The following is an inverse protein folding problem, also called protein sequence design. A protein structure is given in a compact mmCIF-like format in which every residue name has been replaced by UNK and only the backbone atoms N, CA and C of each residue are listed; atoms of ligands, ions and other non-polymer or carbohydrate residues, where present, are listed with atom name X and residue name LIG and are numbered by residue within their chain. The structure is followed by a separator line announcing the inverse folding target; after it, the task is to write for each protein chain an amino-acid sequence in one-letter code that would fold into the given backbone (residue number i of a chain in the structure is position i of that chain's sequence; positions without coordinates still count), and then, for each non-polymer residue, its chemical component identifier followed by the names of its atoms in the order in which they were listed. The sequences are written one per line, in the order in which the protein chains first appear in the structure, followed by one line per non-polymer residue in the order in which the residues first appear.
data_IF_842125382338
#
_entry.id   IF_842125382338
#
_cell.length_a   1.000
_cell.length_b   1.000
_cell.length_c   1.000
_cell.angle_alpha   90.00
_cell.angle_beta   90.00
_cell.angle_gamma   90.00
#
_symmetry.space_group_name_H-M   'P 1'
#
loop_
_entity.id
_entity.type
_entity.pdbx_description
1 polymer ?
#
# COMPACT_ATOMS: atom_id res chain seq x y z
N UNK A 1 -42.42 24.12 -26.78
CA UNK A 1 -41.46 23.59 -26.98
C UNK A 1 -40.52 22.84 -26.00
N UNK A 2 -41.35 21.55 -25.11
CA UNK A 2 -41.00 21.15 -24.00
C UNK A 2 -41.33 19.59 -24.09
N UNK A 3 -42.18 19.04 -24.71
CA UNK A 3 -42.94 17.72 -24.84
C UNK A 3 -42.61 16.71 -26.23
N UNK A 4 -41.64 17.33 -26.68
CA UNK A 4 -41.27 16.49 -27.71
C UNK A 4 -40.26 15.57 -27.70
N UNK A 5 -39.19 15.63 -26.61
CA UNK A 5 -37.72 15.60 -26.08
C UNK A 5 -38.20 14.12 -25.25
N UNK A 6 -39.47 14.48 -24.49
CA UNK A 6 -39.72 13.21 -23.48
C UNK A 6 -40.43 11.54 -24.37
N UNK A 7 -40.81 12.26 -25.57
CA UNK A 7 -41.62 10.79 -26.61
C UNK A 7 -39.87 9.50 -27.08
N UNK A 8 -39.09 10.47 -27.29
CA UNK A 8 -37.91 9.76 -28.03
C UNK A 8 -36.83 9.01 -26.95
N UNK A 9 -36.91 8.97 -25.68
CA UNK A 9 -36.45 8.16 -24.75
C UNK A 9 -37.27 7.01 -24.52
N UNK A 10 -38.56 6.57 -24.61
CA UNK A 10 -39.08 5.60 -24.16
C UNK A 10 -39.10 4.20 -25.13
N UNK A 11 -38.80 4.30 -26.20
CA UNK A 11 -38.56 3.93 -27.38
C UNK A 11 -37.89 2.63 -27.28
N UNK A 12 -36.69 2.80 -26.74
CA UNK A 12 -35.25 1.42 -26.53
C UNK A 12 -35.36 1.09 -25.81
N UNK A 13 -35.88 0.60 -25.02
CA UNK A 13 -36.03 -0.16 -23.74
C UNK A 13 -36.87 -1.33 -23.75
N UNK A 14 -37.89 -1.63 -24.47
CA UNK A 14 -38.16 -2.91 -24.81
C UNK A 14 -39.06 -3.39 -26.17
N UNK A 15 -38.01 -4.25 -26.41
CA UNK A 15 -38.32 -5.48 -27.10
C UNK A 15 -36.99 -6.20 -27.30
N UNK A 16 -36.98 -7.37 -26.35
CA UNK A 16 -36.41 -8.69 -27.00
C UNK A 16 -36.90 -9.98 -26.20
N UNK A 17 -37.83 -10.16 -25.14
CA UNK A 17 -38.07 -11.22 -25.14
C UNK A 17 -39.18 -11.24 -25.24
N UNK A 18 -39.13 -11.83 -26.64
CA UNK A 18 -39.90 -13.23 -27.81
C UNK A 18 -40.08 -14.22 -27.64
N UNK A 19 -40.18 -14.85 -26.44
CA UNK A 19 -40.68 -16.26 -25.98
C UNK A 19 -41.83 -17.22 -27.36
N UNK A 20 -40.51 -18.06 -27.59
CA UNK A 20 -41.73 -18.92 -28.71
C UNK A 20 -42.68 -20.14 -28.19
N UNK A 21 -43.78 -20.61 -28.45
CA UNK A 21 -44.23 -21.28 -27.96
C UNK A 21 -44.29 -22.73 -28.79
N UNK A 22 -44.35 -24.20 -27.86
CA UNK A 22 -43.65 -25.31 -28.72
C UNK A 22 -44.64 -25.60 -30.06
N UNK A 23 -43.74 -26.56 -31.21
CA UNK A 23 -45.01 -26.87 -31.97
C UNK A 23 -45.45 -28.25 -31.92
N UNK A 24 -46.41 -29.30 -32.37
CA UNK A 24 -46.41 -30.32 -32.09
C UNK A 24 -45.60 -30.91 -32.97
N UNK A 25 -45.52 -32.40 -33.36
CA UNK A 25 -44.86 -33.12 -33.85
C UNK A 25 -44.32 -33.34 -35.14
N UNK A 26 -43.47 -33.80 -35.96
CA UNK A 26 -43.06 -33.96 -36.95
C UNK A 26 -43.75 -35.25 -37.31
N UNK A 27 -44.27 -35.29 -38.77
CA UNK A 27 -44.97 -36.89 -39.49
C UNK A 27 -43.60 -37.36 -40.35
N UNK A 28 -43.44 -38.72 -39.59
CA UNK A 28 -42.45 -39.38 -40.37
C UNK A 28 -42.46 -39.34 -41.92
N UNK A 29 -41.66 -39.03 -42.49
CA UNK A 29 -41.07 -39.19 -44.03
C UNK A 29 -39.61 -39.75 -43.76
N UNK A 30 -39.48 -41.13 -44.87
CA UNK A 30 -38.34 -41.88 -44.94
C UNK A 30 -37.15 -41.27 -45.26
N UNK A 31 -36.27 -42.31 -44.20
CA UNK A 31 -35.14 -42.29 -44.07
C UNK A 31 -34.28 -42.58 -45.18
N UNK A 32 -33.44 -41.59 -45.91
CA UNK A 32 -32.40 -41.64 -46.88
C UNK A 32 -31.11 -41.56 -45.97
N UNK A 33 -30.40 -42.71 -45.70
CA UNK A 33 -29.30 -42.92 -45.17
C UNK A 33 -28.47 -42.37 -45.70
N UNK A 34 -27.99 -41.09 -45.22
CA UNK A 34 -26.39 -39.91 -45.36
C UNK A 34 -25.68 -40.52 -44.51
N UNK A 35 -24.64 -41.12 -44.91
CA UNK A 35 -23.51 -41.55 -43.95
C UNK A 35 -23.25 -40.80 -42.99
N UNK A 36 -23.29 -40.47 -41.81
CA UNK A 36 -23.12 -39.68 -40.65
C UNK A 36 -21.84 -39.19 -40.49
N UNK A 37 -21.59 -38.16 -41.09
CA UNK A 37 -20.03 -37.54 -41.16
C UNK A 37 -19.86 -37.15 -39.79
N UNK A 38 -19.03 -37.48 -38.61
CA UNK A 38 -19.09 -37.35 -37.10
C UNK A 38 -18.80 -35.84 -37.35
N UNK A 39 -19.43 -35.45 -36.17
CA UNK A 39 -19.91 -33.60 -35.82
C UNK A 39 -18.27 -33.78 -35.98
N UNK A 40 -18.31 -32.74 -36.33
CA UNK A 40 -16.60 -31.82 -36.83
C UNK A 40 -16.84 -31.86 -35.45
N UNK A 41 -15.58 -32.00 -34.74
CA UNK A 41 -15.22 -31.67 -33.24
C UNK A 41 -14.77 -29.97 -33.60
N UNK A 42 -15.34 -29.32 -32.93
CA UNK A 42 -15.14 -28.22 -32.79
C UNK A 42 -13.76 -27.95 -32.07
N UNK A 43 -12.92 -28.01 -32.26
CA UNK A 43 -11.91 -27.95 -31.95
C UNK A 43 -11.59 -26.22 -31.05
N UNK A 44 -12.27 -26.26 -30.18
CA UNK A 44 -11.86 -25.30 -29.26
C UNK A 44 -10.30 -24.87 -29.52
N UNK A 45 -10.38 -23.87 -30.27
CA UNK A 45 -8.96 -23.45 -30.38
C UNK A 45 -8.33 -23.29 -28.52
N UNK A 46 -6.92 -23.77 -28.49
CA UNK A 46 -7.00 -23.82 -26.88
C UNK A 46 -6.63 -22.21 -26.92
N UNK A 47 -7.59 -21.99 -25.91
CA UNK A 47 -7.06 -20.44 -25.24
C UNK A 47 -5.72 -20.33 -24.66
N UNK A 48 -4.84 -19.26 -25.75
CA UNK A 48 -3.36 -19.12 -25.95
C UNK A 48 -3.72 -19.16 -24.75
N UNK A 49 -2.37 -20.46 -24.04
CA UNK A 49 -1.64 -19.62 -22.93
C UNK A 49 -1.01 -18.68 -22.73
N UNK A 50 -1.74 -17.74 -22.00
CA UNK A 50 -1.39 -16.39 -21.84
C UNK A 50 0.32 -16.13 -20.85
N UNK A 51 1.26 -16.73 -22.26
CA UNK A 51 2.22 -16.51 -21.57
C UNK A 51 2.91 -15.05 -21.36
N UNK A 52 3.76 -14.90 -20.23
CA UNK A 52 3.62 -13.67 -19.43
C UNK A 52 5.46 -13.93 -20.07
N UNK A 53 5.78 -12.61 -20.80
CA UNK A 53 6.77 -12.46 -21.60
C UNK A 53 7.22 -10.81 -21.50
N UNK A 54 8.32 -10.59 -21.75
CA UNK A 54 8.72 -9.31 -21.34
C UNK A 54 8.68 -8.65 -23.13
N UNK A 55 7.96 -8.57 -23.59
CA UNK A 55 7.39 -7.82 -25.15
C UNK A 55 6.55 -6.96 -25.03
N UNK A 56 6.39 -5.78 -25.93
CA UNK A 56 5.53 -5.17 -26.23
C UNK A 56 3.95 -5.64 -27.31
N UNK A 57 3.74 -7.12 -26.89
CA UNK A 57 2.38 -7.34 -27.96
C UNK A 57 1.56 -7.36 -27.27
N UNK A 58 0.41 -7.41 -27.91
CA UNK A 58 -1.10 -6.97 -27.47
C UNK A 58 -1.70 -8.11 -25.82
N UNK A 59 -0.91 -9.21 -26.89
CA UNK A 59 -1.48 -10.36 -25.99
C UNK A 59 -0.96 -10.19 -24.96
N UNK A 60 0.66 -10.56 -24.67
CA UNK A 60 1.46 -10.24 -23.42
C UNK A 60 1.12 -8.83 -22.30
N UNK A 61 0.67 -7.88 -23.05
CA UNK A 61 0.20 -6.85 -22.42
C UNK A 61 -0.89 -7.12 -21.36
N UNK A 62 -2.07 -7.82 -22.19
CA UNK A 62 -3.02 -8.03 -21.74
C UNK A 62 -2.62 -9.11 -20.65
N UNK A 63 -1.57 -10.32 -20.42
CA UNK A 63 -1.45 -11.59 -19.61
C UNK A 63 -1.41 -10.63 -18.57
N UNK A 64 0.17 -9.87 -18.64
CA UNK A 64 0.41 -8.73 -17.36
C UNK A 64 -0.54 -8.03 -16.95
N UNK A 65 -1.81 -7.59 -17.27
CA UNK A 65 -2.69 -6.98 -16.81
C UNK A 65 -3.41 -7.86 -15.92
N UNK A 66 -3.83 -8.84 -16.77
CA UNK A 66 -4.74 -10.25 -15.84
C UNK A 66 -4.07 -10.65 -15.08
N UNK A 67 -2.70 -10.56 -14.76
CA UNK A 67 -1.88 -11.71 -13.83
C UNK A 67 -1.83 -10.41 -12.47
N UNK A 68 -1.52 -9.03 -12.96
CA UNK A 68 -1.74 -8.48 -11.48
C UNK A 68 -3.02 -8.28 -11.16
N UNK A 69 -4.11 -8.37 -12.13
CA UNK A 69 -5.42 -7.90 -11.09
C UNK A 69 -5.70 -9.34 -10.35
N UNK A 70 -5.23 -10.74 -10.96
CA UNK A 70 -5.37 -11.58 -10.21
C UNK A 70 -4.46 -11.76 -9.14
N UNK A 71 -3.18 -11.57 -8.77
CA UNK A 71 -2.59 -10.95 -7.47
C UNK A 71 -2.78 -10.37 -6.41
N UNK A 72 -3.91 -9.38 -6.57
CA UNK A 72 -4.31 -8.59 -5.74
C UNK A 72 -5.73 -9.11 -5.17
N UNK A 73 -6.42 -10.27 -5.92
CA UNK A 73 -7.27 -10.77 -4.81
C UNK A 73 -6.65 -11.98 -4.17
N UNK A 74 -5.67 -12.89 -4.64
CA UNK A 74 -5.07 -14.19 -3.81
C UNK A 74 -2.96 -14.10 -4.00
N UNK A 75 -3.06 -13.17 -3.10
CA UNK A 75 -1.53 -13.07 -3.00
C UNK A 75 -0.67 -13.64 -2.30
N UNK A 76 -1.13 -14.34 -1.70
CA UNK A 76 -0.67 -15.57 -0.81
C UNK A 76 -0.47 -17.19 -1.77
N UNK A 77 -1.97 -17.35 -1.98
CA UNK A 77 -1.77 -18.24 -3.21
C UNK A 77 -0.61 -18.17 -4.40
N UNK A 78 -0.37 -17.14 -4.98
CA UNK A 78 0.88 -17.08 -5.93
C UNK A 78 1.74 -17.47 -5.33
N UNK A 79 2.37 -16.59 -4.12
CA UNK A 79 3.30 -16.91 -3.27
C UNK A 79 3.70 -18.01 -3.25
N UNK A 80 2.76 -19.03 -2.61
CA UNK A 80 3.39 -20.47 -2.49
C UNK A 80 3.28 -20.92 -4.60
N UNK A 81 2.82 -20.63 -5.08
CA UNK A 81 2.79 -21.39 -6.73
C UNK A 81 4.17 -21.27 -6.90
N UNK A 82 4.60 -20.20 -6.96
CA UNK A 82 6.01 -19.52 -6.90
C UNK A 82 7.23 -20.31 -6.64
N UNK A 83 6.84 -20.51 -5.00
CA UNK A 83 7.66 -20.95 -4.32
C UNK A 83 7.53 -22.43 -4.59
N UNK A 84 6.83 -23.53 -5.16
CA UNK A 84 6.96 -24.57 -5.75
C UNK A 84 7.18 -24.84 -7.12
N UNK A 85 7.90 -24.00 -7.58
CA UNK A 85 8.66 -23.80 -8.50
C UNK A 85 9.82 -24.55 -9.08
N UNK A 86 10.47 -25.50 -9.44
CA UNK A 86 11.45 -26.09 -9.08
C UNK A 86 13.00 -24.73 -9.70
N UNK A 87 12.37 -24.23 -10.81
CA UNK A 87 13.19 -23.44 -11.37
C UNK A 87 13.07 -21.86 -10.97
N UNK A 88 13.32 -20.83 -11.32
CA UNK A 88 12.42 -19.52 -11.18
C UNK A 88 13.52 -18.81 -12.25
N UNK A 89 13.08 -18.75 -13.84
CA UNK A 89 13.02 -17.96 -14.15
C UNK A 89 13.28 -16.37 -14.28
N UNK A 90 13.44 -15.31 -15.16
CA UNK A 90 13.20 -14.10 -14.73
C UNK A 90 11.59 -13.60 -14.98
N UNK A 91 10.71 -14.63 -15.38
CA UNK A 91 9.58 -13.57 -15.41
C UNK A 91 9.08 -14.29 -14.20
N UNK A 92 9.14 -15.75 -13.74
CA UNK A 92 8.68 -15.94 -12.16
C UNK A 92 9.32 -14.94 -11.14
N UNK A 93 10.79 -14.57 -11.52
CA UNK A 93 11.60 -13.70 -10.13
C UNK A 93 10.65 -12.50 -10.16
N UNK A 94 10.55 -11.79 -11.52
CA UNK A 94 9.29 -10.67 -11.86
C UNK A 94 8.14 -10.36 -10.91
N UNK A 95 7.27 -12.02 -11.32
CA UNK A 95 6.27 -11.86 -10.75
C UNK A 95 6.20 -12.26 -9.59
N UNK A 96 7.53 -12.44 -8.40
CA UNK A 96 7.65 -12.58 -6.97
C UNK A 96 8.63 -11.16 -6.52
N UNK A 97 8.46 -10.36 -7.52
CA UNK A 97 9.54 -8.92 -7.32
C UNK A 97 8.00 -8.40 -7.12
N UNK A 98 6.82 -8.39 -7.85
CA UNK A 98 5.76 -7.42 -7.75
C UNK A 98 5.02 -8.00 -6.18
N UNK A 99 5.09 -9.07 -6.21
CA UNK A 99 4.30 -9.56 -5.15
C UNK A 99 5.08 -9.03 -3.55
N UNK A 100 6.72 -8.94 -3.59
CA UNK A 100 7.22 -8.46 -2.82
C UNK A 100 6.82 -6.84 -2.19
N UNK A 101 6.32 -6.32 -3.60
CA UNK A 101 5.56 -4.99 -3.73
C UNK A 101 4.72 -4.83 -2.80
N UNK A 102 3.77 -5.57 -2.00
CA UNK A 102 2.58 -5.99 -1.60
C UNK A 102 2.69 -4.74 -0.02
N UNK A 103 1.64 -3.92 0.24
CA UNK A 103 1.91 -3.11 1.43
C UNK A 103 2.01 -3.86 2.45
N UNK A 104 1.58 -5.20 2.96
CA UNK A 104 2.04 -6.23 4.48
C UNK A 104 3.36 -6.63 4.08
N UNK A 105 4.18 -6.50 3.01
CA UNK A 105 5.50 -6.90 3.18
C UNK A 105 6.53 -5.82 3.72
N UNK A 106 7.58 -6.19 4.64
CA UNK A 106 8.26 -5.31 5.48
C UNK A 106 9.02 -4.09 4.62
N UNK A 107 9.36 -3.68 4.77
CA UNK A 107 9.51 -2.28 4.41
C UNK A 107 10.63 -2.74 3.64
N UNK A 108 12.25 -2.84 4.86
CA UNK A 108 13.23 -3.24 4.32
C UNK A 108 13.39 -4.31 2.73
N UNK A 109 12.13 -5.11 3.14
CA UNK A 109 12.21 -5.93 1.72
C UNK A 109 11.59 -5.24 0.37
N UNK A 110 10.29 -4.47 0.74
CA UNK A 110 9.67 -3.67 0.02
C UNK A 110 10.96 -2.48 -1.21
N UNK A 111 11.89 -2.07 -0.01
CA UNK A 111 12.37 -1.06 -0.41
C UNK A 111 13.77 -1.59 -0.97
N UNK A 112 14.33 -2.87 -0.71
CA UNK A 112 15.26 -3.74 -1.83
C UNK A 112 14.36 -3.79 -3.86
N UNK A 113 13.90 -4.56 -3.36
CA UNK A 113 12.69 -4.96 -4.64
C UNK A 113 12.31 -3.44 -5.33
N UNK A 114 12.11 -2.97 -4.59
CA UNK A 114 11.83 -1.45 -5.11
C UNK A 114 12.70 -0.61 -6.07
N UNK A 115 13.86 -0.82 -5.31
CA UNK A 115 14.84 -0.49 -6.24
C UNK A 115 15.68 -1.15 -7.45
N UNK A 116 15.04 -2.94 -6.94
CA UNK A 116 15.35 -3.75 -8.30
C UNK A 116 14.18 -3.78 -9.87
N UNK A 117 13.45 -3.51 -9.07
CA UNK A 117 12.35 -3.56 -10.11
C UNK A 117 12.66 -1.71 -10.75
N UNK A 118 12.53 -0.92 -10.52
CA UNK A 118 12.97 0.26 -11.13
C UNK A 118 14.26 -0.06 -12.27
N UNK A 119 15.25 -0.47 -11.77
CA UNK A 119 16.94 -0.94 -12.54
C UNK A 119 16.06 -1.61 -13.64
N UNK A 120 15.06 -2.79 -13.56
CA UNK A 120 14.73 -3.85 -14.26
C UNK A 120 13.19 -2.86 -15.46
N UNK A 121 12.81 -2.03 -14.90
CA UNK A 121 11.77 -0.90 -15.49
C UNK A 121 12.58 -0.33 -16.84
N UNK A 122 13.64 -0.01 -16.82
CA UNK A 122 14.62 0.34 -17.76
C UNK A 122 14.73 -0.01 -18.57
N UNK A 123 14.98 -1.45 -18.73
CA UNK A 123 15.51 -2.79 -19.35
C UNK A 123 14.47 -3.40 -21.07
N UNK A 124 12.94 -2.90 -19.71
CA UNK A 124 11.76 -3.65 -19.94
C UNK A 124 11.17 -2.59 -22.12
N UNK A 125 10.84 -3.29 -22.59
CA UNK A 125 9.83 -2.43 -23.42
C UNK A 125 9.11 -1.36 -22.72
N UNK A 126 8.93 0.07 -23.48
CA UNK A 126 8.62 0.99 -23.43
C UNK A 126 6.68 0.81 -22.86
N UNK A 127 5.76 -0.03 -23.76
CA UNK A 127 4.66 -0.42 -23.57
C UNK A 127 4.06 -1.08 -22.04
N UNK A 128 5.56 -1.93 -22.03
CA UNK A 128 5.12 -2.77 -21.10
C UNK A 128 5.61 -2.21 -19.86
N UNK A 129 6.99 -1.35 -19.73
CA UNK A 129 7.41 -0.59 -18.66
C UNK A 129 5.90 0.33 -17.95
N UNK A 130 5.53 1.02 -19.31
CA UNK A 130 4.81 1.80 -18.75
C UNK A 130 3.13 1.06 -17.63
N UNK A 131 3.17 -0.28 -17.91
CA UNK A 131 2.13 -0.75 -17.16
C UNK A 131 2.27 -0.99 -15.71
N UNK A 132 3.76 -0.91 -15.41
CA UNK A 132 4.24 -0.84 -13.58
C UNK A 132 4.88 0.93 -13.47
N UNK A 133 4.97 1.64 -14.06
CA UNK A 133 5.24 2.42 -13.58
C UNK A 133 4.91 3.23 -12.59
N UNK A 134 2.97 3.52 -12.53
CA UNK A 134 2.62 3.92 -11.82
C UNK A 134 2.64 3.57 -10.40
N UNK A 135 2.79 2.12 -9.93
CA UNK A 135 2.72 1.39 -9.05
C UNK A 135 4.18 1.08 -8.12
N UNK A 136 4.96 1.11 -9.50
CA UNK A 136 6.57 1.87 -8.80
C UNK A 136 6.77 3.02 -7.75
N UNK A 137 5.95 3.93 -8.76
CA UNK A 137 5.94 5.28 -8.09
C UNK A 137 5.18 5.40 -6.95
N UNK A 138 3.86 5.00 -7.15
CA UNK A 138 3.06 5.04 -5.75
C UNK A 138 3.39 4.11 -4.58
N UNK A 139 4.23 3.06 -4.85
CA UNK A 139 5.33 2.28 -3.95
C UNK A 139 6.49 3.32 -3.27
N UNK A 140 6.85 3.64 -4.03
CA UNK A 140 8.44 5.04 -3.79
C UNK A 140 7.36 6.04 -2.63
N UNK A 141 6.35 6.63 -2.78
CA UNK A 141 5.92 7.28 -2.50
C UNK A 141 5.39 6.79 -0.97
N UNK A 142 4.87 5.79 -0.86
CA UNK A 142 4.50 4.95 0.69
C UNK A 142 5.87 4.85 0.97
N UNK A 143 7.18 4.22 0.68
CA UNK A 143 8.39 3.96 1.48
C UNK A 143 8.70 5.61 1.85
N UNK A 144 8.76 6.36 0.69
CA UNK A 144 9.24 7.57 1.56
C UNK A 144 8.68 8.21 2.87
N UNK A 145 6.93 7.89 2.84
CA UNK A 145 6.07 8.23 3.55
C UNK A 145 6.73 7.28 5.42
N UNK A 146 6.27 6.27 5.24
CA UNK A 146 6.92 5.17 6.21
C UNK A 146 8.04 5.62 6.75
N UNK A 147 9.22 6.20 6.42
CA UNK A 147 10.44 6.14 6.53
C UNK A 147 10.56 8.02 7.26
N UNK A 148 9.40 8.66 6.87
CA UNK A 148 9.20 10.23 7.13
C UNK A 148 8.71 9.99 8.92
N UNK A 149 7.76 8.95 8.39
CA UNK A 149 7.04 8.57 9.97
C UNK A 149 7.91 8.21 10.54
N UNK A 150 8.45 7.21 10.50
CA UNK A 150 9.69 6.91 11.32
C UNK A 150 10.76 7.99 12.01
N UNK A 151 11.49 8.68 11.27
CA UNK A 151 11.94 9.79 11.65
C UNK A 151 11.58 10.79 12.27
N UNK A 152 10.23 11.03 12.04
CA UNK A 152 9.35 12.13 12.96
C UNK A 152 9.12 11.15 14.25
N UNK A 153 9.11 10.33 14.83
CA UNK A 153 8.28 9.36 15.79
C UNK A 153 10.08 9.44 16.52
N UNK A 154 11.25 9.26 16.09
CA UNK A 154 12.38 9.52 16.29
C UNK A 154 12.89 10.49 16.76
N UNK A 155 12.27 11.37 16.58
CA UNK A 155 12.59 12.69 16.66
C UNK A 155 11.73 13.40 17.65
N UNK A 156 10.45 13.04 17.40
CA UNK A 156 9.42 13.72 18.89
C UNK A 156 10.05 12.57 20.38
N UNK A 157 10.65 11.35 20.27
CA UNK A 157 11.10 10.64 21.37
C UNK A 157 12.21 11.63 21.88
N UNK A 158 13.28 12.02 21.09
CA UNK A 158 14.38 12.40 21.58
C UNK A 158 13.89 13.98 21.82
N UNK A 159 12.70 14.88 21.69
CA UNK A 159 12.53 16.01 22.00
C UNK A 159 11.89 16.27 23.33
N UNK A 160 10.85 14.81 23.42
CA UNK A 160 10.10 14.20 24.74
C UNK A 160 11.55 14.04 26.25
N UNK A 161 12.16 13.39 25.40
CA UNK A 161 13.28 13.37 26.60
C UNK A 161 14.42 14.56 26.92
N UNK A 162 14.13 14.85 25.88
CA UNK A 162 15.15 16.43 26.35
C UNK A 162 14.15 17.02 27.15
N UNK A 163 12.31 17.39 26.81
CA UNK A 163 11.95 18.25 27.53
C UNK A 163 11.87 17.57 29.38
N UNK A 164 11.75 16.16 29.30
CA UNK A 164 12.36 15.68 30.67
C UNK A 164 13.03 16.20 31.66
N UNK A 165 14.16 16.36 30.75
CA UNK A 165 15.81 16.56 31.60
C UNK A 165 15.71 17.68 31.85
N UNK A 166 14.95 18.92 30.90
CA UNK A 166 14.99 20.27 31.06
C UNK A 166 13.93 20.99 32.20
N UNK A 167 13.21 19.97 32.58
CA UNK A 167 12.25 19.90 33.59
C UNK A 167 12.67 19.99 34.79
N UNK A 168 13.44 18.46 34.86
CA UNK A 168 14.16 17.89 35.95
C UNK A 168 15.39 19.07 36.90
N UNK A 169 15.96 19.67 35.66
CA UNK A 169 17.10 20.42 35.90
C UNK A 169 16.49 21.91 36.65
N UNK A 170 15.75 22.12 35.71
CA UNK A 170 14.07 23.34 36.36
C UNK A 170 14.12 23.38 37.53
N UNK A 171 13.19 22.04 38.24
CA UNK A 171 12.90 21.60 39.41
C UNK A 171 13.97 22.05 40.62
N UNK A 172 15.32 21.37 39.93
CA UNK A 172 16.42 21.36 40.77
C UNK A 172 17.12 22.63 41.19
N UNK A 173 16.78 23.72 39.94
CA UNK A 173 16.92 24.45 40.35
C UNK A 173 16.42 25.93 41.55
N UNK A 174 14.77 25.68 41.12
CA UNK A 174 13.86 26.28 41.84
C UNK A 174 14.25 25.65 43.20
N UNK A 175 14.60 24.69 43.21
CA UNK A 175 14.46 24.27 45.03
C UNK A 175 16.34 24.56 45.23
N UNK A 176 16.80 25.29 44.48
CA UNK A 176 17.86 25.87 45.07
C UNK A 176 18.03 27.50 45.57
N UNK A 177 16.60 27.83 44.26
CA UNK A 177 16.65 29.09 44.33
C UNK A 177 15.78 29.52 45.81
N UNK A 178 15.28 28.37 45.92
CA UNK A 178 14.13 28.37 47.32
C UNK A 178 15.29 28.27 48.66
N UNK A 179 15.77 27.47 48.47
CA UNK A 179 17.01 27.20 49.41
C UNK A 179 17.60 28.68 50.05
N UNK A 180 18.01 29.60 48.72
CA UNK A 180 19.25 30.70 49.37
C UNK A 180 18.26 31.65 49.80
N UNK A 181 17.11 31.75 49.45
CA UNK A 181 16.05 32.67 49.48
C UNK A 181 15.91 32.53 51.02
N UNK A 182 15.42 31.20 51.29
CA UNK A 182 15.14 30.95 52.91
C UNK A 182 16.37 31.23 53.78
N UNK A 183 17.85 30.87 53.25
CA UNK A 183 19.17 31.48 53.78
C UNK A 183 19.20 32.63 54.10
N UNK A 184 18.85 33.58 53.22
CA UNK A 184 18.49 35.35 52.79
C UNK A 184 17.81 35.40 53.99
N UNK A 185 16.50 35.45 53.68
CA UNK A 185 15.70 35.38 54.93
C UNK A 185 16.05 35.29 56.34
N UNK A 186 17.01 34.22 56.83
CA UNK A 186 17.11 33.69 58.25
C UNK A 186 18.51 34.72 58.63
N UNK A 187 19.62 34.74 58.02
CA UNK A 187 20.40 36.12 57.61
C UNK A 187 20.20 37.29 57.88
N UNK A 188 18.80 37.48 57.13
CA UNK A 188 18.50 39.35 57.48
C UNK A 188 17.55 39.47 59.12
N UNK A 189 17.06 38.14 59.52
CA UNK A 189 16.48 38.07 61.06
C UNK A 189 17.28 38.31 62.65
N UNK A 190 18.56 37.54 61.53
CA UNK A 190 20.00 37.79 62.78
C UNK A 190 20.15 39.03 63.13
N UNK A 191 19.21 39.47 64.39
CA UNK A 191 19.82 40.36 64.84
C UNK A 191 21.59 41.21 64.81
N UNK A 192 21.44 42.22 64.54
CA UNK A 192 22.71 42.59 65.19
C UNK A 192 23.21 42.66 66.16
N UNK A 193 23.21 41.93 67.23
CA UNK A 193 23.79 42.17 68.74
C UNK A 193 25.10 43.35 68.65
N UNK A 194 24.42 44.73 69.17
CA UNK A 194 24.41 45.49 69.41
C UNK A 194 25.65 45.12 70.65
N UNK A 195 26.74 44.47 70.66
CA UNK A 195 27.92 45.10 71.39
C UNK A 195 28.07 46.19 71.77
N UNK A 196 27.41 47.27 72.21
CA UNK A 196 27.63 48.04 72.54
C UNK A 196 26.40 49.22 73.73
N UNK A 197 26.71 48.94 75.08
CA UNK A 197 25.81 49.64 75.82
C UNK A 197 26.68 49.34 77.36
N UNK A 198 27.63 50.15 77.86
CA UNK A 198 28.02 50.58 78.66
C UNK A 198 27.26 49.98 80.15
N UNK A 199 27.95 49.94 81.16
CA UNK A 199 27.21 49.78 82.52
C UNK A 199 28.77 49.84 83.65
N UNK A 200 28.96 51.24 83.84
CA UNK A 200 28.94 51.29 85.19
C UNK A 200 29.59 50.73 86.27
N UNK A 201 31.03 51.77 86.82
CA UNK A 201 31.71 51.41 88.07
C UNK A 201 30.96 50.93 89.03
N UNK A 202 31.75 50.34 90.11
CA UNK A 202 32.13 51.22 91.29
C UNK A 202 33.25 50.94 92.07
N UNK A 203 34.00 51.26 92.82
CA UNK A 203 34.72 51.15 93.63
C UNK A 203 36.30 51.71 93.61
#
# INVERSE_FOLDING_TARGET
MKQSLVLASLALLTACQLTAPPLPPPSELPVEIVPEQPPALELTEPEPEDILAFNDEPATLKAWLDYKQRILLEPEAERLRLASLETQDEVSQFQLALLNLHPDMPYVSRFRVQTQLTEVLLSLPPRLAALFSWELTFNQKLLEAESAVTAVTRLNAQQQDQLERLQKTNRELQKKIDALTQIEAELNQQPVENNNGGNNGPG
#
